data_IF_986767026109
#
_entry.id   IF_986767026109
#
_cell.length_a   1.000
_cell.length_b   1.000
_cell.length_c   1.000
_cell.angle_alpha   90.00
_cell.angle_beta   90.00
_cell.angle_gamma   90.00
#
_symmetry.space_group_name_H-M   'P 1'
#
loop_
_entity.id
_entity.type
_entity.pdbx_description
1 polymer ?
#
# COMPACT_ATOMS: atom_id res chain seq x y z
N UNK A 1 3.00 8.04 -34.73
CA UNK A 1 2.46 9.36 -33.64
C UNK A 1 3.15 9.35 -32.98
N UNK A 2 3.64 10.75 -32.34
CA UNK A 2 4.88 10.93 -31.24
C UNK A 2 4.26 10.67 -29.92
N UNK A 3 4.94 9.55 -29.23
CA UNK A 3 4.36 9.45 -27.71
C UNK A 3 4.79 10.29 -26.91
N UNK A 4 4.36 11.30 -27.07
CA UNK A 4 4.51 12.43 -25.84
C UNK A 4 4.71 12.06 -24.61
N UNK A 5 5.41 11.32 -23.86
CA UNK A 5 5.42 10.62 -22.37
C UNK A 5 4.98 11.83 -22.12
N UNK A 6 3.81 12.03 -20.94
CA UNK A 6 3.32 12.96 -20.40
C UNK A 6 4.25 13.10 -18.96
N UNK A 7 4.92 14.61 -18.95
CA UNK A 7 5.72 14.91 -18.02
C UNK A 7 5.35 14.55 -16.86
N UNK A 8 6.82 13.35 -15.94
CA UNK A 8 6.39 12.84 -14.86
C UNK A 8 6.35 14.55 -13.43
N UNK A 9 6.62 14.22 -12.31
CA UNK A 9 6.81 15.70 -11.69
C UNK A 9 8.51 16.45 -11.99
N UNK A 10 8.15 17.51 -12.12
CA UNK A 10 9.83 17.90 -12.31
C UNK A 10 10.68 17.65 -11.46
N UNK A 11 9.97 17.74 -10.11
CA UNK A 11 10.83 17.41 -8.85
C UNK A 11 11.63 15.80 -8.92
N UNK A 12 11.34 14.79 -9.68
CA UNK A 12 11.86 14.11 -9.16
C UNK A 12 12.14 13.56 -11.09
N UNK A 13 12.37 14.51 -11.89
CA UNK A 13 13.19 14.39 -13.25
C UNK A 13 14.92 14.15 -12.69
N UNK A 14 15.46 13.28 -13.20
CA UNK A 14 16.86 13.15 -12.58
C UNK A 14 17.44 12.66 -11.57
N UNK A 15 16.70 12.41 -10.51
CA UNK A 15 16.12 11.62 -9.42
C UNK A 15 16.81 10.26 -9.81
N UNK A 16 17.91 9.57 -9.40
CA UNK A 16 18.24 7.97 -9.76
C UNK A 16 18.13 7.33 -8.27
N UNK A 17 16.91 6.57 -8.24
CA UNK A 17 16.83 5.26 -7.24
C UNK A 17 17.39 4.00 -7.80
N UNK A 18 18.28 3.49 -6.74
CA UNK A 18 18.79 2.19 -6.86
C UNK A 18 17.78 0.84 -5.91
N UNK A 19 16.65 -0.09 -6.36
CA UNK A 19 16.37 -0.76 -5.72
C UNK A 19 17.08 -1.63 -5.31
N UNK A 20 17.41 -2.69 -4.36
CA UNK A 20 17.70 -3.77 -3.70
C UNK A 20 16.60 -4.47 -3.32
N UNK A 21 15.55 -4.98 -3.40
CA UNK A 21 14.38 -5.28 -2.88
C UNK A 21 13.86 -6.45 -3.68
N UNK A 22 12.91 -7.27 -3.12
CA UNK A 22 11.85 -8.27 -3.34
C UNK A 22 10.64 -8.44 -2.97
N UNK A 23 9.61 -8.84 -3.37
CA UNK A 23 8.31 -9.15 -2.64
C UNK A 23 7.54 -7.59 -3.24
N UNK A 24 6.78 -6.84 -2.28
CA UNK A 24 6.24 -6.14 -2.45
C UNK A 24 6.54 -4.54 -1.64
N UNK A 25 7.15 -4.51 -0.30
CA UNK A 25 7.41 -3.49 0.86
C UNK A 25 8.15 -2.25 -0.32
N UNK A 26 9.07 -2.79 -0.59
CA UNK A 26 10.68 -1.84 -1.34
C UNK A 26 10.05 -1.65 -2.40
N UNK A 27 9.40 -2.84 -3.43
CA UNK A 27 9.37 -2.57 -4.53
C UNK A 27 7.61 -1.46 -4.63
N UNK A 28 7.34 -1.61 -3.85
CA UNK A 28 5.51 -0.77 -4.42
C UNK A 28 5.88 0.49 -4.01
N UNK A 29 7.08 1.14 -3.08
CA UNK A 29 7.97 2.68 -3.21
C UNK A 29 8.34 2.94 -3.88
N UNK A 30 9.43 2.29 -4.66
CA UNK A 30 9.72 2.09 -5.84
C UNK A 30 9.41 2.85 -6.97
N UNK A 31 8.05 1.85 -7.11
CA UNK A 31 7.32 1.97 -8.20
C UNK A 31 6.44 3.29 -7.96
N UNK A 32 6.11 3.71 -7.24
CA UNK A 32 5.67 4.93 -7.06
C UNK A 32 6.44 6.32 -7.08
N UNK A 33 7.88 6.10 -7.06
CA UNK A 33 8.86 7.08 -7.52
C UNK A 33 9.29 7.22 -9.11
N UNK A 34 9.11 5.86 -9.62
CA UNK A 34 9.05 5.67 -10.88
C UNK A 34 7.56 6.38 -11.50
N UNK A 35 6.73 5.70 -11.15
CA UNK A 35 5.21 6.79 -11.78
C UNK A 35 5.57 8.16 -11.22
N UNK A 36 6.20 8.81 -10.84
CA UNK A 36 6.65 9.56 -10.53
C UNK A 36 7.65 11.19 -11.58
N UNK A 37 8.13 9.90 -11.76
CA UNK A 37 9.40 10.13 -12.87
C UNK A 37 10.93 10.44 -12.16
N UNK A 38 10.93 9.20 -11.41
CA UNK A 38 12.53 8.87 -11.13
C UNK A 38 13.33 7.98 -12.00
N UNK A 39 14.31 7.94 -11.98
CA UNK A 39 15.05 6.57 -12.75
C UNK A 39 14.80 5.70 -11.81
N UNK A 40 14.15 4.88 -11.71
CA UNK A 40 14.24 3.11 -11.14
C UNK A 40 15.30 1.79 -11.12
N UNK A 41 16.58 2.20 -11.03
CA UNK A 41 16.87 0.88 -10.98
C UNK A 41 16.66 -0.34 -10.07
N UNK A 42 15.91 -1.36 -10.73
CA UNK A 42 15.44 -2.66 -9.53
C UNK A 42 17.37 -3.93 -9.76
N UNK A 43 18.08 -3.98 -9.31
CA UNK A 43 18.66 -4.72 -9.00
C UNK A 43 18.03 -5.76 -8.90
N UNK A 44 18.76 -7.04 -9.45
CA UNK A 44 18.15 -8.56 -9.07
C UNK A 44 19.17 -9.41 -9.07
N UNK A 45 19.04 -10.36 -8.60
CA UNK A 45 20.05 -11.85 -8.55
C UNK A 45 19.46 -12.44 -9.55
N UNK A 46 20.19 -13.18 -10.71
CA UNK A 46 20.36 -14.19 -11.59
C UNK A 46 19.07 -14.55 -11.73
N UNK A 47 18.40 -15.19 -10.43
CA UNK A 47 16.90 -15.75 -10.68
C UNK A 47 15.80 -15.11 -10.52
N UNK A 48 15.85 -13.94 -10.37
CA UNK A 48 15.21 -12.54 -10.15
C UNK A 48 14.32 -12.38 -8.76
N UNK A 49 13.85 -11.93 -9.05
CA UNK A 49 12.46 -11.43 -7.71
C UNK A 49 11.42 -12.68 -7.66
N UNK A 50 11.36 -13.62 -6.35
CA UNK A 50 10.68 -14.33 -6.29
C UNK A 50 9.52 -14.08 -6.53
N UNK A 51 8.46 -12.65 -6.97
CA UNK A 51 7.45 -11.99 -7.13
C UNK A 51 7.10 -12.62 -8.41
N UNK A 52 8.15 -12.52 -9.14
CA UNK A 52 7.90 -12.69 -10.50
C UNK A 52 7.42 -13.80 -10.96
N UNK A 53 7.60 -14.96 -10.39
CA UNK A 53 6.97 -16.59 -10.58
C UNK A 53 6.39 -17.35 -9.49
N UNK A 54 5.27 -16.14 -8.90
CA UNK A 54 4.48 -16.42 -7.56
C UNK A 54 3.56 -17.36 -8.32
N UNK A 55 2.81 -16.71 -9.56
CA UNK A 55 1.84 -17.47 -10.06
C UNK A 55 2.30 -19.17 -10.23
N UNK A 56 3.85 -19.11 -10.92
CA UNK A 56 3.83 -20.77 -11.55
C UNK A 56 4.22 -21.47 -9.91
N UNK A 57 4.31 -20.52 -8.99
CA UNK A 57 4.63 -21.86 -7.57
C UNK A 57 3.22 -22.35 -7.34
N UNK A 58 2.19 -21.39 -7.55
CA UNK A 58 0.36 -21.25 -7.22
C UNK A 58 0.18 -22.28 -8.26
N UNK A 59 0.59 -23.14 -9.31
CA UNK A 59 0.02 -24.17 -10.39
C UNK A 59 -0.54 -22.82 -11.21
N UNK A 60 -0.79 -21.73 -11.68
CA UNK A 60 -1.74 -20.99 -12.19
C UNK A 60 -0.67 -20.59 -13.16
N UNK A 61 -0.82 -21.32 -14.69
CA UNK A 61 -0.14 -21.02 -16.36
C UNK A 61 -1.05 -20.05 -16.40
N UNK A 62 -0.13 -18.61 -16.97
CA UNK A 62 -0.61 -17.84 -17.77
C UNK A 62 0.11 -16.67 -18.31
N UNK A 63 -0.24 -16.66 -19.41
CA UNK A 63 0.54 -16.02 -20.56
C UNK A 63 0.79 -14.52 -20.79
N UNK A 64 -0.07 -14.08 -19.24
CA UNK A 64 -0.06 -12.85 -18.90
C UNK A 64 0.91 -12.54 -17.91
N UNK A 65 2.21 -11.15 -17.79
CA UNK A 65 3.08 -11.09 -16.43
C UNK A 65 2.02 -11.22 -15.16
N UNK A 66 2.78 -11.69 -14.11
CA UNK A 66 2.01 -11.42 -13.52
C UNK A 66 1.62 -9.73 -12.43
N UNK A 67 0.51 -9.98 -12.46
CA UNK A 67 -0.22 -8.52 -12.34
C UNK A 67 0.43 -7.81 -11.22
N UNK A 68 0.71 -8.65 -9.81
CA UNK A 68 1.00 -8.06 -8.70
C UNK A 68 2.32 -7.63 -8.63
N UNK A 69 3.23 -8.58 -9.49
CA UNK A 69 4.76 -8.16 -10.30
C UNK A 69 4.83 -6.52 -10.54
N UNK A 70 3.97 -6.42 -11.63
CA UNK A 70 3.54 -5.45 -12.43
C UNK A 70 3.04 -4.24 -11.67
N UNK A 71 2.61 -4.70 -10.70
CA UNK A 71 1.41 -3.46 -9.63
C UNK A 71 2.96 -2.44 -9.20
N UNK A 72 3.63 -3.32 -8.55
CA UNK A 72 5.01 -2.60 -7.60
C UNK A 72 6.10 -2.57 -8.87
N UNK A 73 6.27 -3.02 -10.09
CA UNK A 73 7.62 -3.45 -10.81
C UNK A 73 7.47 -1.93 -12.47
N UNK A 74 6.32 -1.32 -12.51
CA UNK A 74 5.97 -0.80 -13.99
C UNK A 74 6.97 0.38 -13.69
N UNK A 75 7.33 0.86 -14.70
CA UNK A 75 8.21 2.15 -15.44
C UNK A 75 9.99 2.22 -14.82
N UNK A 76 10.35 0.76 -14.24
CA UNK A 76 11.63 0.73 -13.27
C UNK A 76 12.52 -0.01 -14.50
N UNK A 77 14.07 0.35 -14.78
CA UNK A 77 14.80 -0.74 -15.30
C UNK A 77 15.41 -1.79 -14.43
N UNK A 78 15.30 -2.85 -14.96
CA UNK A 78 15.72 -3.95 -14.31
C UNK A 78 17.14 -4.85 -14.69
N UNK A 79 18.20 -4.78 -13.91
CA UNK A 79 19.85 -4.71 -13.90
C UNK A 79 19.79 -6.56 -12.77
N UNK A 80 20.70 -7.08 -13.92
CA UNK A 80 20.51 -8.29 -12.78
C UNK A 80 22.17 -8.58 -12.68
N UNK A 81 22.71 -8.54 -10.90
CA UNK A 81 23.74 -8.85 -10.44
C UNK A 81 23.78 -9.99 -9.60
N UNK A 82 25.18 -10.84 -9.97
CA UNK A 82 25.20 -12.06 -8.80
C UNK A 82 26.05 -11.13 -7.40
N UNK A 83 25.54 -11.14 -6.33
CA UNK A 83 26.21 -9.81 -5.65
C UNK A 83 27.18 -11.35 -4.44
N UNK A 84 27.37 -12.34 -5.18
CA UNK A 84 28.29 -13.27 -4.88
C UNK A 84 29.58 -12.98 -5.25
N UNK A 85 29.35 -12.68 -6.63
CA UNK A 85 30.61 -11.70 -7.37
C UNK A 85 31.38 -10.68 -7.41
N UNK A 86 32.73 -10.36 -7.31
CA UNK A 86 33.46 -9.16 -7.04
C UNK A 86 33.11 -8.12 -7.87
N UNK A 87 32.93 -8.59 -9.21
CA UNK A 87 32.69 -7.66 -10.10
C UNK A 87 31.33 -6.93 -10.12
N UNK A 88 30.04 -7.72 -9.68
CA UNK A 88 29.31 -7.43 -9.94
C UNK A 88 28.40 -6.95 -8.48
N UNK A 89 29.46 -6.50 -7.24
CA UNK A 89 29.32 -6.03 -5.94
C UNK A 89 29.83 -4.18 -6.50
N UNK A 90 30.77 -4.52 -7.37
CA UNK A 90 31.58 -3.10 -7.52
C UNK A 90 30.87 -2.39 -8.79
N UNK A 91 29.86 -3.02 -9.31
CA UNK A 91 28.93 -2.30 -10.29
C UNK A 91 27.63 -2.15 -9.24
N UNK A 92 27.17 -2.51 -7.99
CA UNK A 92 26.58 -2.15 -7.46
C UNK A 92 27.16 -0.82 -6.24
N UNK A 93 28.59 -1.13 -5.91
CA UNK A 93 28.88 0.29 -5.08
C UNK A 93 29.00 1.34 -6.05
N UNK A 94 29.39 1.27 -7.86
CA UNK A 94 29.46 2.54 -8.63
C UNK A 94 27.83 2.90 -9.31
N UNK A 95 26.77 1.95 -8.65
CA UNK A 95 25.56 2.74 -9.10
C UNK A 95 25.19 3.28 -7.90
N UNK A 96 25.61 2.47 -6.52
CA UNK A 96 25.13 3.63 -5.15
C UNK A 96 25.75 4.95 -5.40
N UNK A 97 26.82 5.07 -5.70
CA UNK A 97 27.49 6.08 -5.55
C UNK A 97 27.27 7.32 -6.65
N UNK A 98 26.29 6.73 -7.72
CA UNK A 98 25.98 7.70 -8.72
C UNK A 98 23.97 8.21 -8.46
N UNK A 99 23.68 7.66 -7.46
CA UNK A 99 22.03 7.24 -6.51
C UNK A 99 21.63 8.18 -5.79
N UNK A 100 20.64 8.81 -6.07
CA UNK A 100 20.36 9.89 -4.79
C UNK A 100 19.59 9.31 -3.71
N UNK A 101 18.92 7.96 -3.90
CA UNK A 101 18.08 7.04 -3.24
C UNK A 101 19.11 5.39 -3.19
N UNK A 102 18.84 4.74 -2.12
CA UNK A 102 18.71 3.39 -2.31
C UNK A 102 17.78 2.71 -1.28
N UNK A 103 17.28 1.98 -1.67
CA UNK A 103 15.90 1.36 -0.97
C UNK A 103 16.18 -0.37 -1.11
N UNK A 104 15.77 -0.89 0.45
CA UNK A 104 16.14 -2.36 -0.04
C UNK A 104 14.86 -2.77 1.39
N UNK A 105 14.51 -4.17 0.93
CA UNK A 105 13.80 -4.54 2.01
C UNK A 105 14.40 -6.21 2.28
N UNK A 106 15.24 -6.38 1.45
CA UNK A 106 16.14 -7.51 2.25
C UNK A 106 16.77 -7.33 3.79
N UNK A 107 17.17 -8.65 4.74
CA UNK A 107 17.30 -8.90 5.89
C UNK A 107 18.17 -7.97 6.14
N UNK A 108 18.31 -7.76 7.33
CA UNK A 108 20.20 -7.00 7.94
C UNK A 108 20.68 -7.78 7.58
N UNK A 109 21.10 -8.95 8.11
CA UNK A 109 21.74 -10.10 8.20
C UNK A 109 22.68 -10.06 6.44
N UNK A 110 21.22 -10.10 5.47
CA UNK A 110 21.91 -10.48 4.25
C UNK A 110 22.84 -8.95 3.71
N UNK A 111 21.92 -8.19 4.16
CA UNK A 111 22.92 -6.67 3.88
C UNK A 111 24.10 -5.94 4.42
N UNK A 112 24.40 -6.80 5.52
CA UNK A 112 25.64 -6.62 5.92
C UNK A 112 26.42 -7.92 5.81
N UNK A 113 26.27 -9.07 5.14
CA UNK A 113 27.06 -10.09 4.21
C UNK A 113 27.97 -9.49 3.10
N UNK A 114 26.59 -8.44 2.47
CA UNK A 114 26.86 -8.05 1.24
C UNK A 114 27.76 -6.58 1.61
N UNK A 115 28.03 -6.23 2.81
CA UNK A 115 29.13 -4.79 2.87
C UNK A 115 28.00 -3.60 2.59
N UNK A 116 26.16 -3.65 2.64
CA UNK A 116 25.32 -3.19 2.63
C UNK A 116 24.57 -2.79 3.62
N UNK A 117 26.06 -2.98 5.03
CA UNK A 117 24.68 -1.91 6.22
C UNK A 117 24.97 -0.41 6.42
N UNK A 118 23.28 -0.35 6.60
CA UNK A 118 23.42 1.07 6.08
C UNK A 118 23.65 1.82 6.73
N UNK A 119 24.55 2.07 7.91
CA UNK A 119 25.10 2.92 8.33
C UNK A 119 26.61 3.42 7.69
N UNK A 120 27.42 1.96 7.38
CA UNK A 120 28.63 1.96 6.25
C UNK A 120 27.99 2.40 5.19
N UNK A 121 27.32 2.19 4.57
CA UNK A 121 26.88 2.23 3.31
C UNK A 121 26.88 3.78 3.13
N UNK A 122 25.62 4.42 4.13
CA UNK A 122 26.02 6.01 4.18
C UNK A 122 27.05 7.01 4.52
N UNK A 123 27.99 5.65 5.32
CA UNK A 123 29.69 6.35 5.60
C UNK A 123 30.43 6.53 4.04
N UNK A 124 30.19 5.48 3.18
CA UNK A 124 30.50 5.95 1.77
C UNK A 124 30.28 6.46 1.11
N UNK A 125 28.56 6.87 0.86
CA UNK A 125 27.85 7.33 -0.03
C UNK A 125 27.51 8.65 0.86
N UNK A 126 27.87 9.70 1.34
CA UNK A 126 27.55 10.81 2.23
C UNK A 126 26.19 11.24 1.95
N UNK A 127 26.02 11.43 0.38
CA UNK A 127 24.89 12.02 -0.16
C UNK A 127 23.56 11.20 -0.39
N UNK A 128 24.26 9.74 -0.23
CA UNK A 128 22.83 9.12 -0.51
C UNK A 128 21.57 8.61 0.75
N UNK A 129 20.64 8.72 -0.09
CA UNK A 129 19.25 8.78 1.26
C UNK A 129 19.02 7.22 0.97
N UNK A 130 19.67 6.33 2.33
CA UNK A 130 19.32 5.07 2.29
C UNK A 130 17.73 4.87 3.13
N UNK A 131 17.14 3.86 2.17
CA UNK A 131 15.94 3.51 2.78
C UNK A 131 16.08 2.11 3.35
N UNK A 132 15.74 1.58 4.37
CA UNK A 132 15.80 0.38 4.78
C UNK A 132 14.39 -0.17 5.33
N UNK A 133 13.73 -1.03 4.76
CA UNK A 133 12.71 -2.17 5.46
C UNK A 133 12.50 -2.98 5.88
N UNK A 134 12.31 -3.07 7.32
CA UNK A 134 12.52 -4.83 8.04
C UNK A 134 11.10 -5.15 7.83
N UNK A 135 11.42 -6.48 8.76
CA UNK A 135 10.23 -7.08 9.10
C UNK A 135 9.86 -6.61 10.67
N UNK A 136 11.16 -6.05 11.99
CA UNK A 136 11.26 -6.02 13.01
C UNK A 136 11.62 -4.75 13.23
N UNK A 137 12.73 -4.24 12.03
CA UNK A 137 13.17 -3.19 12.66
C UNK A 137 15.08 -3.43 12.69
N UNK A 138 15.70 -2.75 12.81
CA UNK A 138 17.59 -2.83 12.59
C UNK A 138 17.88 -3.18 14.20
N UNK A 139 17.29 -2.93 15.13
CA UNK A 139 17.61 -3.18 16.74
C UNK A 139 17.01 -4.32 17.50
N UNK A 140 17.52 -4.75 18.38
CA UNK A 140 17.00 -5.68 19.01
C UNK A 140 17.17 -7.83 18.32
N UNK A 141 17.11 -7.94 19.72
CA UNK A 141 17.48 -9.77 19.06
C UNK A 141 16.84 -10.26 18.06
N UNK A 142 15.58 -9.63 17.22
CA UNK A 142 14.92 -10.30 16.37
C UNK A 142 15.33 -9.38 15.25
N UNK A 143 15.93 -8.61 14.94
CA UNK A 143 16.63 -7.93 14.01
C UNK A 143 16.45 -8.39 12.45
N UNK A 144 16.80 -9.84 12.48
CA UNK A 144 17.51 -10.57 11.67
C UNK A 144 15.81 -11.81 11.39
N UNK A 145 14.90 -11.89 12.43
CA UNK A 145 13.94 -12.67 12.13
C UNK A 145 13.23 -12.96 10.98
N UNK A 146 13.24 -13.72 9.57
CA UNK A 146 12.87 -13.95 9.20
C UNK A 146 10.74 -13.86 9.17
N UNK A 147 10.40 -12.87 8.62
CA UNK A 147 8.64 -12.46 8.12
C UNK A 147 8.01 -12.14 6.99
N UNK A 148 6.79 -12.04 6.64
CA UNK A 148 6.12 -11.47 5.47
C UNK A 148 5.38 -10.52 6.74
N UNK A 149 4.77 -9.89 5.62
CA UNK A 149 3.54 -9.00 6.80
C UNK A 149 2.82 -9.20 7.60
N UNK A 150 1.98 -10.73 6.81
CA UNK A 150 1.13 -11.39 7.94
C UNK A 150 1.20 -11.57 9.06
N UNK A 151 3.12 -11.67 9.52
CA UNK A 151 3.64 -11.95 10.61
C UNK A 151 3.89 -10.78 11.70
N UNK A 152 4.44 -9.65 10.76
CA UNK A 152 5.43 -8.50 11.62
C UNK A 152 3.79 -8.09 11.40
N UNK A 153 3.35 -7.31 10.53
CA UNK A 153 2.45 -6.08 10.25
C UNK A 153 1.17 -6.75 10.71
N UNK A 154 0.76 -7.67 10.63
CA UNK A 154 -0.80 -8.30 11.49
C UNK A 154 -0.71 -9.43 12.57
N UNK A 155 0.00 -9.84 12.91
CA UNK A 155 -0.40 -11.07 14.04
C UNK A 155 0.42 -10.45 15.25
N UNK A 156 1.91 -9.93 14.65
CA UNK A 156 2.35 -8.74 16.47
C UNK A 156 2.39 -7.58 16.38
N UNK A 157 1.68 -6.69 15.63
CA UNK A 157 1.42 -5.66 16.04
C UNK A 157 -0.07 -5.35 16.66
N UNK A 158 -0.36 -6.76 16.63
CA UNK A 158 -1.53 -6.75 17.60
C UNK A 158 -3.31 -6.61 16.52
N UNK A 159 -3.15 -6.55 14.97
CA UNK A 159 -4.03 -6.24 14.32
C UNK A 159 -4.88 -7.44 14.09
N UNK A 160 -4.14 -8.59 13.98
CA UNK A 160 -5.25 -9.84 13.57
C UNK A 160 -5.60 -9.73 14.84
N UNK A 161 -5.69 -10.06 16.53
CA UNK A 161 -6.09 -9.93 17.48
C UNK A 161 -7.21 -8.94 17.40
N UNK A 162 -7.33 -7.96 17.06
CA UNK A 162 -8.29 -6.76 17.65
C UNK A 162 -9.10 -6.59 16.27
N UNK A 163 -9.24 -7.26 15.12
CA UNK A 163 -9.82 -7.43 14.13
C UNK A 163 -10.47 -9.62 14.27
N UNK A 164 -10.80 -9.89 15.48
CA UNK A 164 -10.57 -11.32 15.97
C UNK A 164 -12.15 -11.42 15.52
N UNK A 165 -12.91 -12.57 15.07
CA UNK A 165 -14.08 -13.07 15.05
C UNK A 165 -14.89 -13.09 15.89
N UNK A 166 -16.03 -13.11 16.32
CA UNK A 166 -16.69 -13.29 17.44
C UNK A 166 -16.39 -14.83 18.28
N UNK A 167 -15.77 -15.76 17.53
CA UNK A 167 -15.24 -16.93 18.43
C UNK A 167 -13.94 -16.66 18.96
N UNK A 168 -13.15 -15.21 18.23
CA UNK A 168 -11.79 -15.12 18.97
C UNK A 168 -10.74 -15.61 18.04
N UNK A 169 -10.55 -16.02 17.33
CA UNK A 169 -10.12 -16.82 16.06
C UNK A 169 -9.52 -15.05 15.30
N UNK A 170 -7.96 -14.95 15.21
CA UNK A 170 -7.45 -13.50 14.85
C UNK A 170 -8.08 -13.57 13.03
N UNK A 171 -7.79 -12.75 12.33
CA UNK A 171 -8.29 -12.13 11.24
C UNK A 171 -7.20 -13.01 10.79
N UNK A 172 -7.56 -13.87 9.63
CA UNK A 172 -6.77 -14.43 8.68
C UNK A 172 -6.50 -13.28 7.50
N UNK A 173 -5.61 -12.56 7.55
CA UNK A 173 -5.43 -11.34 6.47
C UNK A 173 -5.38 -11.69 5.26
N UNK A 174 -4.74 -10.98 4.09
CA UNK A 174 -3.99 -11.10 2.72
C UNK A 174 -3.22 -10.46 2.83
N UNK A 175 -1.78 -11.38 2.42
CA UNK A 175 -0.70 -10.98 2.23
C UNK A 175 -0.46 -9.77 1.26
N UNK A 176 0.76 -8.81 1.28
CA UNK A 176 0.96 -7.38 0.70
C UNK A 176 0.20 -6.20 1.32
N UNK A 177 -1.26 -6.35 2.32
CA UNK A 177 -1.75 -5.16 2.31
C UNK A 177 -0.86 -4.60 3.48
N UNK A 178 0.01 -5.27 4.38
CA UNK A 178 0.85 -4.62 5.26
C UNK A 178 2.17 -3.87 4.57
N UNK A 179 2.61 -4.78 3.72
CA UNK A 179 3.77 -4.56 2.77
C UNK A 179 3.48 -3.18 1.79
N UNK A 180 2.14 -3.20 1.27
CA UNK A 180 1.71 -1.53 0.69
C UNK A 180 1.91 -0.51 1.79
N UNK A 181 1.47 -0.46 2.61
CA UNK A 181 0.88 0.46 3.70
C UNK A 181 2.42 0.54 4.28
N UNK A 182 3.23 -0.47 4.42
CA UNK A 182 4.63 -0.40 4.84
C UNK A 182 5.55 0.35 3.75
N UNK A 183 4.95 0.10 2.88
CA UNK A 183 5.89 1.45 1.05
C UNK A 183 5.65 2.67 1.15
N UNK A 184 4.26 2.71 1.32
CA UNK A 184 3.48 4.58 1.52
C UNK A 184 4.39 4.99 2.74
N UNK A 185 4.48 4.35 3.81
CA UNK A 185 5.27 4.88 5.00
C UNK A 185 7.04 4.80 4.59
N UNK A 186 7.63 4.03 3.88
CA UNK A 186 8.83 4.70 3.65
C UNK A 186 9.06 5.12 2.37
N UNK A 187 7.97 5.69 1.68
CA UNK A 187 7.84 7.44 0.56
C UNK A 187 7.63 7.93 1.56
N UNK A 188 7.02 8.20 2.62
CA UNK A 188 7.13 9.27 3.03
C UNK A 188 8.51 9.99 3.69
N UNK A 189 8.97 8.50 4.40
CA UNK A 189 10.33 8.58 4.93
C UNK A 189 11.34 9.34 3.99
N UNK A 190 11.37 8.68 2.68
CA UNK A 190 12.26 8.95 1.87
C UNK A 190 12.04 10.01 0.79
N UNK A 191 10.87 10.80 0.90
CA UNK A 191 10.44 12.34 0.49
C UNK A 191 11.37 13.30 1.17
N UNK A 192 11.10 12.93 2.87
CA UNK A 192 11.92 13.87 3.73
C UNK A 192 13.29 13.60 3.90
N UNK A 193 13.82 12.63 3.24
CA UNK A 193 15.10 12.90 3.65
C UNK A 193 15.72 13.16 1.95
N UNK A 194 14.92 13.08 0.89
CA UNK A 194 15.53 13.89 0.02
C UNK A 194 15.32 15.34 -0.34
N UNK A 195 14.49 15.83 0.95
CA UNK A 195 14.09 17.12 0.61
C UNK A 195 15.35 17.07 1.66
N UNK A 196 15.66 16.98 2.80
CA UNK A 196 17.19 17.00 3.61
C UNK A 196 18.44 17.15 2.84
N UNK A 197 18.58 16.25 1.71
CA UNK A 197 19.26 15.64 0.89
C UNK A 197 19.68 17.14 -0.16
N UNK A 198 18.90 17.33 -0.67
CA UNK A 198 18.69 18.71 -1.37
C UNK A 198 19.18 19.55 -0.81
N UNK A 199 18.49 20.10 0.66
CA UNK A 199 19.04 21.34 1.31
C UNK A 199 20.69 20.97 2.12
N UNK A 200 20.99 20.08 2.10
CA UNK A 200 22.24 19.91 2.50
C UNK A 200 23.88 19.47 2.31
N UNK A 201 22.81 18.32 0.66
CA UNK A 201 23.86 17.62 0.02
C UNK A 201 24.08 16.32 0.83
N UNK A 202 23.50 16.55 2.33
CA UNK A 202 23.96 14.70 3.05
C UNK A 202 22.33 13.92 2.54
N UNK A 203 22.64 12.73 2.53
CA UNK A 203 21.62 11.77 2.71
C UNK A 203 21.63 11.40 4.44
N UNK A 204 20.63 10.54 4.56
CA UNK A 204 20.75 9.85 6.24
C UNK A 204 20.02 8.35 5.71
N UNK A 205 19.83 7.71 6.48
CA UNK A 205 19.31 6.57 6.92
C UNK A 205 17.65 7.02 7.37
N UNK A 206 16.94 6.11 6.60
CA UNK A 206 15.48 6.18 6.88
C UNK A 206 15.08 4.41 7.47
N UNK A 207 14.69 4.52 8.47
CA UNK A 207 13.94 3.03 9.04
C UNK A 207 12.58 2.63 9.02
N UNK A 208 12.37 2.09 8.41
CA UNK A 208 10.98 1.63 8.64
C UNK A 208 10.21 0.27 8.80
N UNK A 209 9.77 -0.23 9.41
CA UNK A 209 9.68 -2.09 9.64
C UNK A 209 7.69 -2.22 9.55
N UNK A 210 7.80 -3.26 8.97
CA UNK A 210 6.23 -3.69 8.79
C UNK A 210 5.69 -3.77 10.49
N UNK A 211 6.39 -4.14 11.43
CA UNK A 211 6.00 -4.05 12.74
C UNK A 211 5.65 -2.87 13.32
N UNK A 212 6.40 -1.92 13.19
CA UNK A 212 6.13 -0.36 13.81
C UNK A 212 5.03 0.55 13.19
N UNK A 213 4.90 0.27 11.46
CA UNK A 213 4.18 0.41 10.55
C UNK A 213 2.61 -0.43 11.32
N UNK A 214 2.48 -1.31 11.36
CA UNK A 214 1.61 -2.15 11.68
C UNK A 214 0.83 -1.89 13.40
N UNK A 215 1.96 -1.26 14.31
CA UNK A 215 1.49 -0.38 15.54
C UNK A 215 1.14 0.71 15.31
N UNK A 216 1.71 1.28 14.37
CA UNK A 216 0.98 2.94 13.95
C UNK A 216 -0.16 2.67 13.54
N UNK A 217 -0.69 1.70 12.55
CA UNK A 217 -1.97 1.79 12.28
C UNK A 217 -3.13 1.80 13.39
N UNK A 218 -2.54 0.72 14.40
CA UNK A 218 -3.62 0.49 15.62
C UNK A 218 -3.25 1.24 16.62
N UNK A 219 -2.39 2.38 16.00
CA UNK A 219 -2.48 3.51 16.99
C UNK A 219 -3.23 4.13 17.97
N UNK A 220 -4.70 4.07 17.66
CA UNK A 220 -5.83 4.18 18.34
C UNK A 220 -6.04 3.46 19.27
N UNK A 221 -6.36 2.67 18.99
CA UNK A 221 -6.19 1.43 20.03
C UNK A 221 -5.43 0.76 21.41
N UNK A 222 -4.26 0.89 20.82
CA UNK A 222 -2.82 1.05 21.89
C UNK A 222 -2.55 2.24 22.38
N UNK A 223 -2.95 3.27 22.20
CA UNK A 223 -3.50 4.42 22.79
C UNK A 223 -4.47 4.68 23.81
N UNK A 224 -5.34 3.97 23.69
CA UNK A 224 -6.17 3.75 24.36
C UNK A 224 -5.98 2.21 25.52
N UNK A 225 -5.16 1.25 25.08
CA UNK A 225 -4.73 0.40 25.62
C UNK A 225 -3.65 1.32 26.85
N UNK A 226 -2.57 1.61 26.62
CA UNK A 226 -1.60 2.41 27.38
C UNK A 226 -1.86 3.45 28.25
N UNK A 227 -3.37 4.23 28.05
CA UNK A 227 -3.67 5.09 28.98
C UNK A 227 -4.58 3.80 29.88
N UNK A 228 -5.49 3.35 29.69
CA UNK A 228 -6.50 2.87 30.47
C UNK A 228 -6.34 1.29 30.55
N UNK A 229 -5.39 1.15 30.35
CA UNK A 229 -5.18 -0.21 30.34
C UNK A 229 -5.91 -1.48 30.21
N UNK A 230 -7.01 -1.12 29.12
CA UNK A 230 -7.72 -2.12 28.30
C UNK A 230 -8.40 -1.09 26.89
N UNK A 231 -8.37 -1.97 26.20
CA UNK A 231 -9.04 -1.55 24.58
C UNK A 231 -10.57 -2.90 24.74
N UNK A 232 -11.39 -1.79 23.94
CA UNK A 232 -12.78 -2.71 23.91
C UNK A 232 -12.00 -3.80 22.18
N UNK A 233 -12.71 -4.85 22.05
CA UNK A 233 -12.67 -6.17 21.16
C UNK A 233 -14.15 -5.31 20.60
N UNK A 234 -13.61 -5.56 19.02
CA UNK A 234 -15.17 -5.15 17.73
C UNK A 234 -16.05 -6.65 18.44
N UNK A 235 -16.75 -5.99 18.96
CA UNK A 235 -17.93 -6.86 19.12
C UNK A 235 -18.79 -7.46 17.56
N UNK A 236 -19.18 -8.31 17.97
CA UNK A 236 -20.22 -9.20 16.46
C UNK A 236 -21.30 -8.12 16.33
N UNK A 237 -21.43 -7.72 14.69
CA UNK A 237 -22.54 -7.29 14.10
C UNK A 237 -23.49 -6.67 14.89
N UNK A 238 -24.26 -7.56 15.56
CA UNK A 238 -25.25 -8.06 16.39
C UNK A 238 -25.62 -7.17 17.39
N UNK A 239 -24.72 -6.94 18.02
CA UNK A 239 -24.20 -5.83 19.40
C UNK A 239 -23.67 -5.00 19.22
N UNK A 240 -23.37 -4.50 18.10
CA UNK A 240 -22.25 -3.47 17.85
C UNK A 240 -23.18 -2.45 18.57
N UNK A 241 -21.82 -1.61 19.59
CA UNK A 241 -22.68 -0.53 20.39
C UNK A 241 -23.14 0.95 19.31
N UNK A 242 -22.59 0.65 18.23
CA UNK A 242 -23.09 1.88 17.31
C UNK A 242 -23.66 1.06 15.99
N UNK A 243 -25.38 0.98 15.91
CA UNK A 243 -26.44 0.48 15.01
C UNK A 243 -26.25 1.45 13.66
N UNK A 244 -25.83 3.08 13.90
CA UNK A 244 -25.53 3.63 12.49
C UNK A 244 -23.83 3.39 11.95
N UNK A 245 -23.21 2.80 12.93
CA UNK A 245 -21.68 2.56 12.09
C UNK A 245 -21.51 0.99 11.97
N UNK A 246 -22.66 0.33 11.40
CA UNK A 246 -22.83 -1.05 11.03
C UNK A 246 -22.95 -1.63 9.88
N UNK A 247 -22.72 -3.21 9.32
CA UNK A 247 -22.84 -3.55 7.93
C UNK A 247 -24.43 -4.45 8.25
N UNK A 248 -25.10 -3.71 7.03
CA UNK A 248 -26.63 -4.24 7.06
C UNK A 248 -26.73 -5.37 5.52
N UNK A 249 -27.50 -6.61 5.62
CA UNK A 249 -27.58 -7.01 4.55
C UNK A 249 -29.16 -7.07 3.76
N UNK A 250 -29.12 -6.26 2.66
CA UNK A 250 -30.06 -6.28 2.03
C UNK A 250 -30.84 -7.39 1.02
N UNK A 251 -32.13 -7.72 1.09
CA UNK A 251 -32.85 -8.32 0.42
C UNK A 251 -32.49 -9.19 -0.30
N UNK A 252 -31.34 -8.65 -1.39
CA UNK A 252 -30.85 -9.41 -2.22
C UNK A 252 -29.33 -10.28 -2.21
N UNK A 253 -28.99 -9.57 -0.69
CA UNK A 253 -28.11 -10.63 -0.44
C UNK A 253 -26.81 -9.36 -0.36
N UNK A 254 -27.11 -8.47 -0.77
CA UNK A 254 -25.39 -7.90 -1.02
C UNK A 254 -25.34 -6.67 0.60
N UNK A 255 -24.52 -6.50 0.99
CA UNK A 255 -24.18 -5.59 1.82
C UNK A 255 -23.85 -4.15 1.53
N UNK A 256 -24.10 -3.31 2.71
CA UNK A 256 -23.76 -2.16 2.76
C UNK A 256 -23.55 -1.55 4.67
N UNK A 257 -22.96 -0.60 4.65
CA UNK A 257 -22.49 -0.14 5.80
C UNK A 257 -23.48 1.26 5.59
N UNK A 258 -23.85 1.55 7.68
CA UNK A 258 -23.98 2.92 7.57
C UNK A 258 -23.09 3.28 8.01
N UNK A 259 -22.95 4.76 8.17
CA UNK A 259 -21.62 5.39 8.12
C UNK A 259 -22.01 6.85 8.89
N UNK A 260 -23.23 6.88 10.00
CA UNK A 260 -23.68 7.68 10.67
C UNK A 260 -23.14 7.55 12.36
N UNK A 261 -21.96 8.45 12.83
CA UNK A 261 -21.54 8.28 14.14
C UNK A 261 -22.56 8.58 15.06
N UNK A 262 -23.03 10.08 14.49
CA UNK A 262 -24.01 11.52 15.18
C UNK A 262 -25.38 10.76 15.45
N UNK A 263 -25.86 9.88 16.47
CA UNK A 263 -27.12 9.37 15.93
C UNK A 263 -28.51 10.61 15.70
N UNK A 264 -28.58 11.65 16.99
CA UNK A 264 -29.31 12.43 16.59
C UNK A 264 -29.30 13.68 15.34
N UNK A 265 -28.12 13.22 14.61
CA UNK A 265 -28.12 13.97 12.99
C UNK A 265 -28.70 13.13 12.44
N UNK A 266 -28.58 11.47 12.58
CA UNK A 266 -28.11 10.59 11.60
C UNK A 266 -29.58 9.90 11.44
N UNK A 267 -29.97 9.77 12.51
CA UNK A 267 -31.37 8.73 12.62
C UNK A 267 -32.28 8.82 12.10
N UNK A 268 -32.87 10.76 12.34
CA UNK A 268 -33.92 10.81 11.11
C UNK A 268 -33.86 10.77 9.70
N UNK A 269 -32.97 11.27 9.08
CA UNK A 269 -32.81 10.47 7.58
C UNK A 269 -32.85 8.93 7.71
N UNK A 270 -32.43 8.07 8.18
CA UNK A 270 -32.36 6.88 8.31
C UNK A 270 -34.03 6.30 8.16
N UNK A 271 -34.19 6.73 9.34
CA UNK A 271 -35.61 5.95 9.34
C UNK A 271 -36.77 6.81 8.41
N UNK A 272 -36.66 8.02 7.63
CA UNK A 272 -37.83 8.40 6.76
C UNK A 272 -37.31 7.30 5.27
N UNK A 273 -35.72 7.26 5.23
CA UNK A 273 -35.23 6.66 3.64
C UNK A 273 -35.76 4.83 3.99
N UNK A 274 -35.68 4.53 5.28
CA UNK A 274 -36.31 3.05 5.66
C UNK A 274 -38.04 2.93 5.46
N UNK A 275 -38.44 4.41 5.11
CA UNK A 275 -40.01 4.20 5.15
C UNK A 275 -40.86 4.28 6.17
N UNK A 276 -40.25 4.28 7.49
CA UNK A 276 -40.68 3.57 9.20
C UNK A 276 -40.41 5.06 10.04
N UNK A 277 -40.69 6.54 9.21
CA UNK A 277 -40.46 8.06 10.29
C UNK A 277 -41.14 7.74 11.49
N UNK A 278 -42.26 6.84 11.92
CA UNK A 278 -42.78 6.62 13.47
C UNK A 278 -41.55 6.24 14.00
N UNK A 279 -40.67 5.13 13.78
CA UNK A 279 -39.26 4.92 14.66
C UNK A 279 -38.91 6.11 15.77
N UNK A 280 -39.03 7.15 15.16
CA UNK A 280 -38.37 8.51 16.05
C UNK A 280 -39.42 8.62 17.21
N UNK A 281 -41.03 8.45 17.44
CA UNK A 281 -41.51 8.16 18.44
C UNK A 281 -41.42 6.87 19.59
N UNK A 282 -40.52 6.16 18.73
CA UNK A 282 -40.11 4.66 19.26
C UNK A 282 -39.15 5.20 20.64
N UNK A 283 -39.08 4.83 21.99
CA UNK A 283 -38.41 5.23 22.95
C UNK A 283 -36.82 4.47 23.01
N UNK A 284 -36.73 3.67 21.90
CA UNK A 284 -35.52 2.76 21.68
C UNK A 284 -34.46 4.18 21.02
N UNK A 285 -35.03 5.19 19.88
CA UNK A 285 -34.61 5.26 19.43
C UNK A 285 -34.52 7.36 19.95
N UNK A 286 -34.94 7.84 21.16
CA UNK A 286 -35.28 8.56 21.66
C UNK A 286 -34.15 9.87 21.71
N UNK A 287 -32.65 8.97 21.81
CA UNK A 287 -31.27 9.39 22.05
C UNK A 287 -30.03 8.49 21.63
N UNK A 288 -28.89 9.20 21.37
CA UNK A 288 -27.59 8.30 21.24
C UNK A 288 -27.49 7.52 22.64
N UNK A 289 -27.75 7.49 23.84
CA UNK A 289 -28.05 6.51 25.13
C UNK A 289 -28.95 5.53 25.01
N UNK A 290 -30.01 5.90 24.24
CA UNK A 290 -31.37 4.83 24.10
C UNK A 290 -30.98 3.79 23.52
N UNK A 291 -30.30 4.32 22.06
CA UNK A 291 -30.09 3.41 21.05
C UNK A 291 -28.96 2.17 21.62
N UNK A 292 -28.29 3.09 22.17
CA UNK A 292 -27.05 1.92 22.80
C UNK A 292 -26.88 1.05 23.76
N UNK A 293 -28.14 1.34 24.64
CA UNK A 293 -29.18 0.59 25.34
C UNK A 293 -29.80 -0.31 24.32
N UNK A 294 -30.42 -0.25 23.70
CA UNK A 294 -31.18 -1.52 23.12
C UNK A 294 -30.82 -1.47 21.51
N UNK A 295 -29.35 -1.31 21.58
CA UNK A 295 -28.73 -1.42 19.99
C UNK A 295 -28.86 -2.86 19.77
N UNK A 296 -29.36 -3.83 19.90
CA UNK A 296 -29.21 -5.69 19.71
C UNK A 296 -30.76 -5.30 19.40
N UNK A 297 -31.81 -4.85 19.46
CA UNK A 297 -33.35 -4.39 18.98
C UNK A 297 -33.57 -3.64 18.01
N UNK A 298 -32.29 -2.37 17.73
CA UNK A 298 -32.44 -1.60 16.93
C UNK A 298 -32.05 -2.03 15.59
N UNK A 299 -30.71 -3.13 15.93
CA UNK A 299 -29.78 -3.17 14.65
C UNK A 299 -31.05 -4.46 13.89
N UNK A 300 -32.00 -5.26 15.16
CA UNK A 300 -32.81 -6.09 14.27
C UNK A 300 -34.06 -5.80 13.67
N UNK A 301 -34.64 -4.76 13.73
CA UNK A 301 -35.57 -3.93 13.32
C UNK A 301 -34.77 -3.24 12.27
N UNK A 302 -33.58 -2.63 12.22
CA UNK A 302 -32.64 -2.17 10.71
C UNK A 302 -32.57 -3.81 10.06
N UNK A 303 -32.17 -4.50 10.10
CA UNK A 303 -32.07 -5.85 9.56
C UNK A 303 -33.36 -6.60 9.19
N UNK A 304 -34.65 -6.15 9.79
CA UNK A 304 -35.68 -6.89 9.05
C UNK A 304 -36.66 -6.01 8.00
N UNK A 305 -36.24 -4.83 8.11
CA UNK A 305 -36.78 -3.87 7.09
C UNK A 305 -36.20 -3.77 6.13
N UNK A 306 -34.62 -3.72 6.06
CA UNK A 306 -33.42 -3.91 5.16
C UNK A 306 -33.70 -4.84 4.47
N UNK A 307 -34.22 -6.00 4.62
CA UNK A 307 -34.70 -7.45 4.02
C UNK A 307 -35.42 -7.23 3.23
N UNK A 308 -36.37 -6.27 3.35
CA UNK A 308 -37.67 -6.26 2.44
C UNK A 308 -37.28 -5.42 0.64
N UNK A 309 -36.06 -5.30 0.62
CA UNK A 309 -35.88 -4.63 -0.74
C UNK A 309 -34.57 -5.03 -1.03
N UNK A 310 -33.81 -4.60 -2.45
CA UNK A 310 -32.54 -4.71 -3.28
C UNK A 310 -31.74 -3.80 -2.58
N UNK A 311 -30.67 -3.73 -2.61
CA UNK A 311 -29.74 -2.52 -2.14
C UNK A 311 -30.15 -1.21 -3.38
N UNK A 312 -30.25 -1.68 -4.39
CA UNK A 312 -30.28 -0.23 -5.59
C UNK A 312 -31.24 0.45 -5.19
N UNK A 313 -32.85 -0.45 -4.53
CA UNK A 313 -33.59 0.21 -4.35
C UNK A 313 -33.27 1.14 -2.75
N UNK A 314 -32.52 0.84 -2.14
CA UNK A 314 -31.83 1.23 -0.54
C UNK A 314 -31.30 2.62 -1.00
N UNK A 315 -30.42 2.51 -2.05
CA UNK A 315 -29.09 3.39 -2.61
C UNK A 315 -30.14 4.59 -2.58
N UNK A 316 -31.20 4.24 -3.64
CA UNK A 316 -31.99 5.71 -3.98
C UNK A 316 -32.64 6.33 -2.99
N UNK A 317 -33.07 5.89 -1.75
CA UNK A 317 -34.07 6.00 -1.22
C UNK A 317 -32.99 7.06 0.24
N UNK A 318 -31.66 6.08 0.13
CA UNK A 318 -30.74 6.77 1.40
C UNK A 318 -30.46 8.08 0.45
N UNK A 319 -29.64 8.44 -0.63
CA UNK A 319 -28.87 9.44 -1.55
C UNK A 319 -30.08 10.51 -1.46
N UNK A 320 -31.51 10.15 -1.24
CA UNK A 320 -32.48 11.15 -1.42
C UNK A 320 -32.61 11.25 -0.09
N UNK A 321 -32.69 10.78 0.78
CA UNK A 321 -32.73 11.44 2.69
C UNK A 321 -31.54 12.15 2.95
N UNK A 322 -30.57 11.88 2.46
CA UNK A 322 -28.78 12.26 2.46
C UNK A 322 -28.38 11.39 3.85
N UNK A 323 -28.47 10.00 3.81
CA UNK A 323 -27.97 9.05 4.56
C UNK A 323 -26.67 8.72 4.36
N UNK A 324 -25.72 8.95 5.62
CA UNK A 324 -24.64 8.09 5.18
C UNK A 324 -24.19 6.61 5.42
N UNK A 325 -24.16 6.38 4.40
CA UNK A 325 -23.81 5.10 3.81
C UNK A 325 -22.81 4.76 2.82
N UNK A 326 -22.23 3.57 2.51
CA UNK A 326 -21.41 2.86 1.31
C UNK A 326 -21.85 1.40 1.26
N UNK A 327 -21.63 0.75 -0.02
CA UNK A 327 -21.82 -0.40 -0.38
C UNK A 327 -20.53 -0.94 -0.10
N UNK A 328 -21.15 -2.52 0.55
CA UNK A 328 -19.42 -3.15 0.45
C UNK A 328 -19.32 -3.80 -0.56
N UNK A 329 -18.63 -3.27 -1.25
CA UNK A 329 -18.05 -4.11 -2.80
C UNK A 329 -17.09 -5.43 -2.83
N UNK A 330 -17.68 -5.93 -3.49
CA UNK A 330 -16.46 -7.15 -4.63
C UNK A 330 -15.17 -7.00 -5.39
N UNK A 331 -14.24 -7.36 -4.87
CA UNK A 331 -13.02 -6.53 -5.99
C UNK A 331 -13.88 -6.76 -7.50
N UNK A 332 -14.55 -7.36 -7.79
CA UNK A 332 -15.22 -7.01 -9.46
C UNK A 332 -15.68 -5.82 -9.71
N UNK A 333 -16.72 -5.76 -8.52
CA UNK A 333 -17.14 -4.53 -8.37
C UNK A 333 -16.62 -3.10 -8.42
N UNK A 334 -15.12 -3.34 -7.70
CA UNK A 334 -14.63 -2.09 -7.61
C UNK A 334 -13.99 -1.56 -8.30
N UNK A 335 -13.39 -2.80 -9.55
CA UNK A 335 -11.99 -2.59 -10.66
C UNK A 335 -13.66 -1.98 -11.59
N UNK A 336 -14.67 -1.64 -11.86
CA UNK A 336 -15.26 -1.01 -12.12
C UNK A 336 -16.36 0.20 -11.79
N UNK A 337 -16.14 0.67 -10.67
CA UNK A 337 -16.61 1.73 -9.64
C UNK A 337 -16.39 2.69 -10.44
N UNK A 338 -17.77 3.66 -10.66
CA UNK A 338 -17.84 4.70 -11.45
C UNK A 338 -16.56 5.86 -10.53
N UNK A 339 -16.63 5.64 -9.55
CA UNK A 339 -16.25 6.93 -8.82
C UNK A 339 -14.34 7.16 -8.57
N UNK A 340 -14.09 5.52 -8.81
CA UNK A 340 -13.16 4.96 -8.35
C UNK A 340 -12.12 5.36 -10.19
N UNK A 341 -12.85 5.05 -11.27
CA UNK A 341 -13.01 5.27 -12.59
C UNK A 341 -12.62 6.97 -13.17
N UNK A 342 -13.58 8.00 -12.23
CA UNK A 342 -13.37 9.24 -12.42
C UNK A 342 -12.51 9.99 -11.69
N UNK A 343 -11.66 9.13 -10.66
CA UNK A 343 -10.28 9.42 -10.08
C UNK A 343 -9.04 8.97 -10.16
N UNK A 344 -8.83 8.26 -11.70
CA UNK A 344 -7.85 7.86 -11.94
C UNK A 344 -7.62 6.11 -11.85
N UNK A 345 -8.40 6.00 -10.70
CA UNK A 345 -7.83 5.09 -9.95
C UNK A 345 -7.16 3.25 -10.16
N UNK A 346 -7.53 3.27 -11.85
CA UNK A 346 -7.67 2.05 -12.29
C UNK A 346 -6.64 2.69 -13.71
N UNK A 347 -5.22 2.03 -14.03
CA UNK A 347 -4.51 2.58 -15.03
C UNK A 347 -4.15 1.29 -15.75
N UNK A 348 -3.75 1.58 -17.80
CA UNK A 348 -3.19 0.71 -18.06
C UNK A 348 -2.03 0.34 -18.33
N UNK A 349 -1.47 -0.40 -17.96
CA UNK A 349 0.08 -1.04 -18.30
C UNK A 349 0.03 -1.79 -19.68
N UNK A 350 0.93 -1.13 -20.26
CA UNK A 350 1.27 -1.45 -21.96
C UNK A 350 1.47 -3.03 -22.31
N UNK A 351 1.30 -3.53 -23.03
CA UNK A 351 1.23 -4.90 -23.36
C UNK A 351 2.81 -5.25 -24.09
N UNK A 352 3.45 -5.77 -24.08
CA UNK A 352 4.88 -6.23 -24.94
C UNK A 352 4.18 -7.47 -26.17
N UNK A 353 4.87 -6.90 -27.48
CA UNK A 353 4.87 -7.41 -28.66
C UNK A 353 3.18 -8.15 -28.51
N UNK A 354 3.30 -10.03 -28.37
CA UNK A 354 1.66 -9.95 -28.57
C UNK A 354 1.31 -10.04 -27.35
N UNK A 355 1.44 -9.42 -26.05
CA UNK A 355 0.51 -9.62 -25.03
C UNK A 355 -0.42 -8.46 -24.78
N UNK A 356 -1.29 -8.59 -24.28
CA UNK A 356 -2.42 -7.26 -24.66
C UNK A 356 -1.69 -6.51 -23.26
N UNK A 357 -2.81 -5.23 -23.40
CA UNK A 357 -2.50 -4.08 -22.24
C UNK A 357 -3.20 -4.88 -21.13
N UNK A 358 -2.79 -4.56 -20.14
CA UNK A 358 -3.16 -5.52 -18.67
C UNK A 358 -3.47 -3.62 -17.76
N UNK A 359 -5.09 -3.93 -17.83
CA UNK A 359 -5.62 -3.14 -16.57
C UNK A 359 -4.80 -3.14 -14.62
N UNK A 360 -4.41 -2.30 -14.32
CA UNK A 360 -3.92 -1.99 -12.93
C UNK A 360 -4.63 -1.20 -12.22
N UNK A 361 -4.06 -1.15 -10.61
CA UNK A 361 -4.62 -0.29 -9.43
C UNK A 361 -3.73 0.42 -10.42
N UNK A 362 -3.93 2.15 -9.77
CA UNK A 362 -2.85 3.27 -10.06
C UNK A 362 -2.57 3.69 -8.33
N UNK A 363 -0.99 4.50 -8.31
CA UNK A 363 -0.60 4.68 -7.40
C UNK A 363 -1.83 5.76 -6.70
N UNK A 364 -1.94 5.71 -4.87
CA UNK A 364 -2.95 5.99 -4.64
C UNK A 364 -3.05 7.63 -4.42
N UNK A 365 -1.88 8.22 -5.05
CA UNK A 365 -1.71 10.04 -4.85
C UNK A 365 -2.21 10.36 -6.54
N UNK A 366 -2.64 11.12 -6.55
CA UNK A 366 -3.08 12.35 -8.28
C UNK A 366 -2.44 13.75 -7.92
N UNK A 367 -1.82 14.00 -8.91
CA UNK A 367 -1.44 15.47 -8.81
C UNK A 367 -2.29 16.07 -10.14
N UNK A 368 -2.57 17.37 -9.45
CA UNK A 368 -3.62 18.28 -10.18
C UNK A 368 -3.36 18.46 -11.79
N UNK A 369 -1.87 18.32 -11.99
CA UNK A 369 -1.68 18.90 -13.70
C UNK A 369 -0.29 17.18 -13.91
N UNK A 370 -1.18 16.45 -13.76
CA UNK A 370 -0.40 14.91 -13.86
C UNK A 370 -1.54 14.23 -14.63
N UNK A 371 -1.48 13.94 -15.47
CA UNK A 371 -2.81 13.22 -16.36
C UNK A 371 -2.51 11.60 -16.21
N UNK A 372 -3.78 11.04 -16.34
CA UNK A 372 -3.67 9.40 -15.89
C UNK A 372 -2.37 8.74 -16.95
N UNK A 373 -1.62 8.01 -16.70
CA UNK A 373 -0.74 7.55 -17.40
C UNK A 373 -0.59 5.95 -17.91
N UNK A 374 -1.02 6.14 -19.12
CA UNK A 374 -0.15 4.57 -19.48
C UNK A 374 1.07 4.37 -18.95
N UNK A 375 1.45 3.32 -18.31
CA UNK A 375 2.53 2.89 -17.83
C UNK A 375 3.57 1.67 -18.94
N UNK A 376 4.45 2.34 -19.03
CA UNK A 376 5.25 1.38 -19.77
C UNK A 376 4.92 -0.47 -19.41
N UNK A 377 5.53 -1.63 -20.13
CA UNK A 377 5.52 -2.54 -19.93
C UNK A 377 6.42 -3.23 -18.92
N UNK A 378 6.12 -4.05 -17.86
CA UNK A 378 7.50 -4.61 -16.74
C UNK A 378 8.80 -4.95 -17.11
N UNK A 379 9.62 -4.50 -16.81
CA UNK A 379 10.98 -5.21 -17.16
C UNK A 379 11.25 -6.41 -17.18
N UNK A 380 11.70 -7.00 -18.30
CA UNK A 380 12.32 -8.25 -17.77
C UNK A 380 13.36 -8.71 -17.53
N UNK A 381 13.31 -9.61 -16.70
CA UNK A 381 14.77 -9.93 -15.96
C UNK A 381 15.99 -9.36 -17.02
N UNK A 382 16.57 -8.21 -16.14
CA UNK A 382 18.45 -7.82 -16.48
C UNK A 382 17.64 -7.36 -17.83
N UNK A 383 16.46 -6.88 -18.24
CA UNK A 383 16.61 -6.38 -19.37
C UNK A 383 17.58 -4.73 -19.93
N UNK A 384 18.08 -3.91 -18.71
CA UNK A 384 18.65 -2.89 -18.88
C UNK A 384 19.84 -3.21 -18.57
N UNK A 385 20.08 -4.17 -17.83
CA UNK A 385 21.93 -4.63 -17.78
C UNK A 385 23.05 -4.17 -18.52
N UNK A 386 23.08 -4.58 -19.67
CA UNK A 386 24.04 -3.82 -20.31
C UNK A 386 23.86 -2.50 -20.34
N UNK A 387 23.07 -1.55 -21.09
CA UNK A 387 22.68 -0.24 -20.54
C UNK A 387 23.36 0.48 -19.61
N UNK A 388 22.29 -0.32 -18.45
CA UNK A 388 23.06 0.47 -17.14
C UNK A 388 24.56 0.57 -16.73
N UNK A 389 24.74 -0.99 -17.03
CA UNK A 389 26.40 -1.03 -17.16
C UNK A 389 27.42 -0.04 -17.38
N UNK A 390 26.90 0.45 -19.12
CA UNK A 390 27.64 0.85 -20.30
C UNK A 390 27.58 2.78 -19.70
N UNK A 391 26.35 3.25 -18.80
CA UNK A 391 26.25 4.73 -18.69
C UNK A 391 27.08 4.44 -17.43
N UNK A 392 27.08 3.61 -16.44
CA UNK A 392 28.16 3.42 -15.58
C UNK A 392 29.65 3.88 -15.80
N UNK A 393 30.14 3.10 -16.93
CA UNK A 393 31.66 2.99 -17.65
C UNK A 393 31.53 4.43 -18.18
N UNK A 394 31.00 5.07 -18.57
CA UNK A 394 30.94 6.29 -19.55
C UNK A 394 30.59 7.77 -18.39
N UNK A 395 30.30 7.54 -17.35
CA UNK A 395 30.30 8.20 -16.09
C UNK A 395 31.58 7.98 -15.27
N UNK A 396 32.06 6.90 -15.06
CA UNK A 396 33.48 6.81 -14.65
C UNK A 396 35.01 7.49 -15.56
N UNK A 397 34.64 6.95 -16.53
CA UNK A 397 35.88 7.61 -17.74
C UNK A 397 35.60 9.44 -18.11
N UNK A 398 34.47 10.32 -17.64
CA UNK A 398 34.05 11.07 -17.45
C UNK A 398 35.28 11.79 -16.88
N UNK A 399 36.03 13.05 -17.48
CA UNK A 399 36.72 14.06 -16.22
C UNK A 399 35.95 14.52 -15.45
N UNK A 400 36.40 14.58 -13.75
CA UNK A 400 35.34 15.61 -12.99
C UNK A 400 34.94 16.91 -13.67
N UNK A 401 33.83 17.16 -13.94
CA UNK A 401 32.71 18.50 -14.24
C UNK A 401 33.42 19.78 -13.38
N UNK A 402 34.13 20.31 -14.24
CA UNK A 402 34.24 21.66 -13.31
C UNK A 402 33.43 22.43 -13.38
N UNK A 403 32.63 22.57 -12.43
CA UNK A 403 31.46 23.68 -11.97
C UNK A 403 31.64 24.40 -11.11
N UNK A 404 31.45 25.39 -11.50
CA UNK A 404 32.15 27.27 -10.72
C UNK A 404 31.46 27.18 -9.45
#
# INVERSE_FOLDING_TARGET
MSTDAVPGLSAFAGLRVVELGVWVAAPSAAALLADWGADVIKVEAPVGDPMRNVFGSLGIESDIPNPAFALDNRGKRSVTLNLREEEDRQHLEDLLASADVFISNLRPDSLDGFGLAPADTVARHPHLVYCSISGYGLRGDERDRPTYDIGAFWARSGLSMQMADAEGNPLNARGGIGDHITGLAALAGLLAGVIEQRETGRGRVVEVSLLRTGTYVLGWDLGLQMTLGKVARAEPRDRNQAPLMNPYRAGDGRWFFFTGLEAARHVPAVCRALGHPELLDDPRFADASAIRRHRTEVIAIFDDIVAEHPLDTWAARFDEEGVWWAPAQTPGEVVDDPQLLANDGIAEIEGTGTSKAQRSVNGPISFSDVAARRYAPVPRLGQHTDEVLHELADRVGAPPSADP
#
